data_IF_327966227858
#
_entry.id   IF_327966227858
#
_cell.length_a   1.000
_cell.length_b   1.000
_cell.length_c   1.000
_cell.angle_alpha   90.00
_cell.angle_beta   90.00
_cell.angle_gamma   90.00
#
_symmetry.space_group_name_H-M   'P 1'
#
loop_
_entity.id
_entity.type
_entity.pdbx_description
1 polymer ?
#
# COMPACT_ATOMS: atom_id res chain seq x y z
N UNK A 1 -26.12 -4.47 -8.64
CA UNK A 1 -25.70 -4.04 -7.42
C UNK A 1 -25.74 -2.29 -7.85
N UNK A 2 -25.68 -2.18 -6.60
CA UNK A 2 -25.40 -0.19 -6.60
C UNK A 2 -23.69 -0.43 -6.60
N UNK A 3 -22.96 0.59 -7.60
CA UNK A 3 -21.76 0.76 -7.18
C UNK A 3 -21.69 1.16 -5.94
N UNK A 4 -20.43 0.89 -5.02
CA UNK A 4 -20.29 1.54 -3.81
C UNK A 4 -19.49 3.02 -4.35
N UNK A 5 -20.43 3.52 -4.24
CA UNK A 5 -19.97 5.23 -4.37
C UNK A 5 -18.21 5.60 -3.96
N UNK A 6 -17.36 5.61 -4.43
CA UNK A 6 -15.87 6.50 -4.12
C UNK A 6 -15.93 7.02 -2.39
N UNK A 7 -16.82 7.69 -2.06
CA UNK A 7 -17.24 8.47 -0.85
C UNK A 7 -17.41 7.41 0.40
N UNK A 8 -18.00 6.22 0.17
CA UNK A 8 -18.29 5.15 0.79
C UNK A 8 -16.71 4.28 1.26
N UNK A 9 -16.16 4.28 -0.11
CA UNK A 9 -14.72 3.79 -0.38
C UNK A 9 -13.69 3.95 1.22
N UNK A 10 -13.44 5.74 0.75
CA UNK A 10 -13.02 6.49 1.51
C UNK A 10 -13.22 6.46 2.44
N UNK A 11 -14.77 6.54 3.24
CA UNK A 11 -15.33 6.27 4.63
C UNK A 11 -14.81 4.98 5.39
N UNK A 12 -15.12 4.00 4.71
CA UNK A 12 -14.61 2.23 4.81
C UNK A 12 -13.11 2.06 5.22
N UNK A 13 -11.85 2.87 4.40
CA UNK A 13 -10.94 3.54 4.43
C UNK A 13 -10.54 4.38 5.86
N UNK A 14 -11.19 5.01 6.02
CA UNK A 14 -10.87 5.86 7.33
C UNK A 14 -11.44 5.20 8.89
N UNK A 15 -12.40 4.53 8.34
CA UNK A 15 -12.74 3.87 9.54
C UNK A 15 -11.93 1.99 9.80
N UNK A 16 -11.32 2.00 8.69
CA UNK A 16 -10.39 0.65 9.32
C UNK A 16 -9.04 0.91 8.94
N UNK A 17 -8.43 2.23 9.05
CA UNK A 17 -6.93 2.47 8.78
C UNK A 17 -6.03 1.80 9.61
N UNK A 18 -6.59 1.60 10.64
CA UNK A 18 -5.63 1.06 11.71
C UNK A 18 -4.94 -0.31 11.18
N UNK A 19 -5.63 -1.06 10.46
CA UNK A 19 -6.24 -2.53 9.98
C UNK A 19 -5.51 -2.23 8.98
N UNK A 20 -5.80 -1.72 7.80
CA UNK A 20 -5.24 -1.48 6.46
C UNK A 20 -4.13 -1.19 6.87
N UNK A 21 -3.34 -0.54 7.31
CA UNK A 21 -2.45 -0.13 7.67
C UNK A 21 -1.10 -1.01 7.83
N UNK A 22 -1.76 -2.04 9.06
CA UNK A 22 -0.72 -3.03 9.39
C UNK A 22 -0.34 -3.92 8.58
N UNK A 23 -1.52 -4.13 7.63
CA UNK A 23 -1.09 -5.20 6.52
C UNK A 23 -0.58 -4.34 5.32
N UNK A 24 -0.74 -3.43 5.01
CA UNK A 24 0.43 -2.51 4.18
C UNK A 24 1.74 -2.40 4.59
N UNK A 25 2.01 -2.46 5.93
CA UNK A 25 3.36 -1.87 6.65
C UNK A 25 3.92 -3.27 6.57
N UNK A 26 3.36 -4.05 6.78
CA UNK A 26 4.02 -5.40 7.19
C UNK A 26 4.72 -6.03 5.20
N UNK A 27 3.35 -5.77 4.38
CA UNK A 27 4.04 -5.90 2.59
C UNK A 27 5.30 -4.97 2.28
N UNK A 28 5.28 -3.76 2.60
CA UNK A 28 6.11 -3.29 2.30
C UNK A 28 7.99 -3.49 3.13
N UNK A 29 7.35 -3.69 4.42
CA UNK A 29 8.15 -4.25 5.40
C UNK A 29 9.22 -5.64 4.76
N UNK A 30 8.48 -6.45 4.24
CA UNK A 30 8.75 -7.77 3.57
C UNK A 30 9.72 -7.58 1.87
N UNK A 31 9.34 -6.47 1.34
CA UNK A 31 9.94 -6.03 0.31
C UNK A 31 11.07 -5.29 0.58
N UNK A 32 11.35 -4.65 1.73
CA UNK A 32 12.49 -3.96 1.92
C UNK A 32 13.41 -4.66 2.66
N UNK A 33 13.21 -5.93 3.42
CA UNK A 33 14.06 -6.67 3.59
C UNK A 33 14.20 -7.84 2.87
N UNK A 34 13.97 -8.04 1.32
CA UNK A 34 14.17 -8.72 0.84
C UNK A 34 15.29 -7.82 0.01
N UNK A 35 14.92 -6.45 -0.34
CA UNK A 35 16.22 -5.52 -0.87
C UNK A 35 17.16 -5.29 -0.10
N UNK A 36 17.27 -5.53 0.86
CA UNK A 36 18.34 -5.55 1.59
C UNK A 36 19.34 -6.84 2.22
N UNK A 37 18.19 -7.97 1.63
CA UNK A 37 19.09 -8.99 1.61
C UNK A 37 19.74 -8.88 0.14
N UNK A 38 19.19 -8.64 -0.86
CA UNK A 38 19.67 -8.98 -2.45
C UNK A 38 21.22 -8.08 -2.63
N UNK A 39 21.43 -6.48 -1.83
CA UNK A 39 21.54 -5.53 -2.31
C UNK A 39 23.05 -6.05 -1.82
N UNK A 40 24.54 -5.14 -2.52
CA UNK A 40 25.58 -5.48 -2.77
C UNK A 40 26.41 -4.00 -2.13
N UNK A 41 27.64 -3.66 -1.84
CA UNK A 41 28.34 -2.83 -1.42
C UNK A 41 27.27 -1.48 -0.77
N UNK A 42 27.59 0.10 -1.27
CA UNK A 42 27.26 0.74 -1.16
C UNK A 42 25.78 0.77 -0.61
N UNK A 43 25.09 0.18 -1.98
CA UNK A 43 23.33 -0.06 -1.70
C UNK A 43 23.19 -0.87 -0.34
N UNK A 44 23.65 -1.72 0.12
CA UNK A 44 23.30 -2.73 0.98
C UNK A 44 23.16 -1.33 2.52
N UNK A 45 24.00 -0.53 3.03
CA UNK A 45 23.95 0.07 4.20
C UNK A 45 22.33 0.84 3.39
N UNK A 46 22.32 1.08 2.65
CA UNK A 46 20.95 2.18 1.89
C UNK A 46 19.54 1.43 2.22
N UNK A 47 19.68 0.39 1.66
CA UNK A 47 18.62 -0.80 1.83
C UNK A 47 18.53 -1.06 3.37
N UNK A 48 19.46 -0.97 4.14
CA UNK A 48 19.01 -1.73 5.84
C UNK A 48 18.74 -0.12 6.37
N UNK A 49 19.60 0.57 5.94
CA UNK A 49 18.23 2.14 6.75
C UNK A 49 17.00 2.49 6.02
N UNK A 50 16.92 2.07 5.18
CA UNK A 50 15.38 2.10 4.80
C UNK A 50 14.48 0.99 5.58
N UNK A 51 15.31 -0.30 5.59
CA UNK A 51 14.43 -0.78 6.88
C UNK A 51 14.01 -0.18 8.30
N UNK A 52 15.08 0.45 8.84
CA UNK A 52 14.92 1.14 9.97
C UNK A 52 14.16 2.43 9.76
N UNK A 53 14.12 2.92 8.86
CA UNK A 53 13.37 3.93 8.49
C UNK A 53 12.12 3.89 8.91
N UNK A 54 11.16 2.43 7.89
CA UNK A 54 10.13 1.94 7.79
C UNK A 54 9.59 1.36 9.36
N UNK A 55 10.36 0.83 10.02
CA UNK A 55 10.01 0.97 11.38
C UNK A 55 9.58 2.24 12.03
N UNK A 56 9.75 3.17 12.06
CA UNK A 56 9.33 4.95 12.56
C UNK A 56 8.08 5.07 12.14
N UNK A 57 7.18 4.42 11.21
CA UNK A 57 5.79 4.52 10.93
C UNK A 57 5.32 3.45 10.98
N UNK A 58 5.50 2.12 12.07
CA UNK A 58 4.84 1.09 12.18
C UNK A 58 3.41 1.18 13.20
N UNK A 59 3.66 2.15 14.11
CA UNK A 59 2.17 2.72 14.86
C UNK A 59 1.99 4.10 14.39
N UNK A 60 2.32 4.37 12.72
CA UNK A 60 1.27 5.65 12.99
C UNK A 60 0.79 5.43 11.21
N UNK A 61 -0.72 4.93 11.70
CA UNK A 61 -1.39 4.71 10.72
C UNK A 61 -2.08 5.73 9.51
N UNK A 62 -2.05 7.31 10.29
CA UNK A 62 -2.02 8.26 9.07
C UNK A 62 -0.88 8.56 7.85
N UNK A 63 -0.27 7.48 8.22
CA UNK A 63 1.08 7.77 7.43
C UNK A 63 0.44 6.99 5.81
N UNK A 64 -0.35 5.87 6.10
CA UNK A 64 -0.94 5.39 4.76
C UNK A 64 -2.73 5.86 4.03
N UNK A 65 -2.98 6.79 4.80
CA UNK A 65 -4.07 7.42 4.64
C UNK A 65 -4.20 7.41 3.20
N UNK A 66 -3.12 8.25 2.52
CA UNK A 66 -3.08 9.23 1.08
C UNK A 66 -3.09 7.78 0.32
N UNK A 67 -1.73 7.02 0.62
CA UNK A 67 -1.66 6.29 -0.59
C UNK A 67 -2.52 5.08 -0.66
N UNK A 68 -3.21 4.88 0.51
CA UNK A 68 -4.77 3.83 0.07
C UNK A 68 -5.58 4.56 -0.63
N UNK A 69 -6.29 5.74 -0.27
CA UNK A 69 -7.34 6.35 -1.05
C UNK A 69 -6.27 6.89 -2.81
N UNK A 70 -5.69 6.81 -2.57
CA UNK A 70 -4.84 6.47 -4.25
C UNK A 70 -5.30 5.20 -5.01
N UNK A 71 -4.93 4.34 -4.42
CA UNK A 71 -4.86 2.89 -4.91
C UNK A 71 -6.57 2.98 -5.03
N UNK A 72 -7.34 3.25 -3.92
CA UNK A 72 -8.59 2.94 -4.01
C UNK A 72 -9.37 3.49 -5.47
N UNK A 73 -8.58 5.17 -5.59
CA UNK A 73 -8.72 5.91 -6.48
C UNK A 73 -8.69 4.92 -8.16
N UNK A 74 -7.56 4.37 -8.22
CA UNK A 74 -6.66 4.26 -9.35
C UNK A 74 -7.49 2.39 -9.50
N UNK A 75 -8.05 1.61 -8.68
CA UNK A 75 -9.23 0.52 -8.47
C UNK A 75 -10.53 0.96 -9.12
N UNK A 76 -10.74 2.10 -8.54
CA UNK A 76 -12.01 2.50 -9.28
C UNK A 76 -12.49 3.24 -10.26
N UNK A 77 -11.59 3.91 -11.08
CA UNK A 77 -11.57 4.48 -12.03
C UNK A 77 -10.62 3.63 -13.35
N UNK A 78 -10.64 2.00 -13.32
CA UNK A 78 -10.08 1.20 -13.88
C UNK A 78 -10.76 -0.02 -13.84
N UNK A 79 -11.98 -0.36 -14.60
CA UNK A 79 -12.78 -1.05 -15.16
C UNK A 79 -12.00 -2.52 -15.17
N UNK A 80 -12.60 -3.34 -14.24
CA UNK A 80 -11.98 -4.96 -14.49
C UNK A 80 -12.19 -5.22 -15.92
N UNK A 81 -10.63 -5.75 -16.10
CA UNK A 81 -10.43 -6.19 -17.87
C UNK A 81 -11.91 -7.29 -17.78
N UNK A 82 -13.00 -7.57 -17.69
CA UNK A 82 -13.69 -8.82 -17.88
C UNK A 82 -14.56 -8.43 -18.90
N UNK A 83 -14.29 -7.23 -19.81
CA UNK A 83 -14.87 -7.17 -21.50
C UNK A 83 -14.14 -6.81 -22.60
N UNK A 84 -13.05 -7.36 -22.25
CA UNK A 84 -12.43 -7.43 -23.71
C UNK A 84 -13.22 -8.78 -24.54
N UNK A 85 -13.84 -8.83 -25.52
CA UNK A 85 -14.45 -9.29 -26.07
C UNK A 85 -13.53 -9.16 -27.22
N UNK A 86 -12.46 -10.69 -27.91
CA UNK A 86 -11.94 -11.06 -28.55
C UNK A 86 -12.91 -10.63 -29.64
N UNK A 87 -12.31 -9.89 -30.84
CA UNK A 87 -13.26 -10.00 -31.98
C UNK A 87 -12.66 -10.69 -32.95
#
# INVERSE_FOLDING_TARGET
MSRVGFHQIVEGIDRHLPYLHKERWAIELAELREAARNAVGHDRERAKQAVLDHYKTEFRPETSRAVLIEQARQNYDTPPAENADPA
#
